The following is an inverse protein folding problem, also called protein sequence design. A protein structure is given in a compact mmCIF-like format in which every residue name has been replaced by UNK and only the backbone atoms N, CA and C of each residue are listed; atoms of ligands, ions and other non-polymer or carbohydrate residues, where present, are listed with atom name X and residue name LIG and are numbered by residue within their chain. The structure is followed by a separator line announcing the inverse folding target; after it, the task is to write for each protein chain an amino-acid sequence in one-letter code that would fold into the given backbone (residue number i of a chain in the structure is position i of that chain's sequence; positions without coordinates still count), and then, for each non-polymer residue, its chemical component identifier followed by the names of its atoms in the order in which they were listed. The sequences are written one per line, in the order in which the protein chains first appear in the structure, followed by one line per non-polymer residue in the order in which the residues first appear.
data_IF_919243066614
#
_entry.id   IF_919243066614
#
_cell.length_a   1.000
_cell.length_b   1.000
_cell.length_c   1.000
_cell.angle_alpha   90.00
_cell.angle_beta   90.00
_cell.angle_gamma   90.00
#
_symmetry.space_group_name_H-M   'P 1'
#
loop_
_entity.id
_entity.type
_entity.pdbx_description
1 polymer ?
#
# COMPACT_ATOMS: atom_id res chain seq x y z
N UNK A 1 2.72 -1.09 -11.89
CA UNK A 1 3.53 -1.94 -11.04
C UNK A 1 3.47 -1.50 -9.59
N UNK A 2 3.01 -0.26 -9.37
CA UNK A 2 2.90 0.28 -8.02
C UNK A 2 1.46 0.68 -7.72
N UNK A 3 0.57 -0.32 -7.71
CA UNK A 3 -0.85 -0.10 -7.42
C UNK A 3 -1.11 0.28 -5.97
N UNK A 4 -0.03 0.42 -5.20
CA UNK A 4 -0.14 0.79 -3.80
C UNK A 4 -0.68 2.20 -3.63
N UNK A 5 0.18 3.11 -3.17
CA UNK A 5 -0.20 4.50 -2.98
C UNK A 5 -1.06 5.00 -4.13
N UNK A 6 -0.75 4.53 -5.34
CA UNK A 6 -1.50 4.93 -6.52
C UNK A 6 -3.00 4.97 -6.23
N UNK A 7 -3.61 3.79 -6.12
CA UNK A 7 -5.04 3.73 -5.85
C UNK A 7 -5.34 3.52 -4.38
N UNK A 8 -4.28 3.34 -3.59
CA UNK A 8 -4.46 3.12 -2.16
C UNK A 8 -3.54 2.04 -1.62
N UNK A 9 -2.38 2.45 -1.13
CA UNK A 9 -1.41 1.51 -0.58
C UNK A 9 -2.07 0.55 0.41
N UNK A 10 -1.83 -0.74 0.23
CA UNK A 10 -2.40 -1.75 1.10
C UNK A 10 -1.35 -2.77 1.53
N UNK A 11 -0.08 -2.39 1.39
CA UNK A 11 1.03 -3.28 1.76
C UNK A 11 2.01 -2.56 2.66
N UNK A 12 3.10 -2.05 2.08
CA UNK A 12 4.13 -1.35 2.84
C UNK A 12 3.50 -0.28 3.72
N UNK A 13 2.26 0.10 3.40
CA UNK A 13 1.57 1.12 4.17
C UNK A 13 0.49 0.49 5.05
N UNK A 14 0.14 -0.76 4.76
CA UNK A 14 -0.87 -1.47 5.53
C UNK A 14 -0.30 -2.78 6.08
N UNK A 15 0.25 -3.60 5.20
CA UNK A 15 0.83 -4.88 5.59
C UNK A 15 1.56 -4.76 6.92
N UNK A 16 2.33 -3.69 7.09
CA UNK A 16 3.08 -3.47 8.32
C UNK A 16 2.45 -2.35 9.14
N UNK A 17 1.69 -1.48 8.48
CA UNK A 17 1.03 -0.37 9.14
C UNK A 17 -0.48 -0.47 9.01
N UNK A 18 -1.05 -1.52 9.60
CA UNK A 18 -2.50 -1.74 9.55
C UNK A 18 -3.25 -0.58 10.19
#
# INVERSE_FOLDING_TARGET
VYPFMWGGAYCFCDAENT
#
